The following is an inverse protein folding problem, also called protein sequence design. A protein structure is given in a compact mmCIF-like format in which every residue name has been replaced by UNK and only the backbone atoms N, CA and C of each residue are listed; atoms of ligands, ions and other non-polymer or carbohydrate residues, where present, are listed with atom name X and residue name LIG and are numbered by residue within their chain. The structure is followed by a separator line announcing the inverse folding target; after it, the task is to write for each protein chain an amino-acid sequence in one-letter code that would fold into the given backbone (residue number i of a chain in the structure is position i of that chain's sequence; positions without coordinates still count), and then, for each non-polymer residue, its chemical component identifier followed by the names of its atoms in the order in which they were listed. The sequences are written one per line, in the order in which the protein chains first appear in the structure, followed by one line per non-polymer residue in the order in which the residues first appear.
data_IF_572776834665
#
_entry.id   IF_572776834665
#
_cell.length_a   1.000
_cell.length_b   1.000
_cell.length_c   1.000
_cell.angle_alpha   90.00
_cell.angle_beta   90.00
_cell.angle_gamma   90.00
#
_symmetry.space_group_name_H-M   'P 1'
#
loop_
_entity.id
_entity.type
_entity.pdbx_description
1 polymer ?
#
# COMPACT_ATOMS: atom_id res chain seq x y z
N UNK A 1 6.07 -26.06 17.67
CA UNK A 1 4.66 -26.95 17.91
C UNK A 1 3.25 -25.92 17.76
N UNK A 2 2.71 -26.56 17.38
CA UNK A 2 1.69 -26.41 16.27
C UNK A 2 0.48 -25.29 16.71
N UNK A 3 -0.17 -24.24 16.41
CA UNK A 3 -1.31 -23.57 16.22
C UNK A 3 -1.08 -22.04 16.30
N UNK A 4 -1.53 -21.36 15.66
CA UNK A 4 -3.22 -20.91 15.38
C UNK A 4 -3.64 -20.37 14.16
N UNK A 5 -4.46 -20.19 13.47
CA UNK A 5 -5.44 -19.75 12.12
C UNK A 5 -5.11 -18.66 12.40
N UNK A 6 -4.72 -17.45 11.18
CA UNK A 6 -5.19 -15.84 11.32
C UNK A 6 -6.72 -15.77 11.25
N UNK A 7 -7.09 -16.16 12.44
CA UNK A 7 -8.97 -15.44 12.59
C UNK A 7 -8.78 -13.73 11.95
N UNK A 8 -9.84 -13.26 11.38
CA UNK A 8 -9.87 -11.98 11.10
C UNK A 8 -10.56 -11.53 12.55
N UNK A 9 -9.34 -10.23 11.96
CA UNK A 9 -9.51 -9.10 13.65
C UNK A 9 -11.03 -8.77 13.47
N UNK A 10 -11.96 -8.09 14.11
CA UNK A 10 -13.34 -7.77 14.31
C UNK A 10 -12.82 -6.45 15.26
N UNK A 11 -13.76 -5.25 14.81
CA UNK A 11 -14.04 -4.11 15.27
C UNK A 11 -14.17 -3.70 16.37
N UNK A 12 -14.10 -4.57 17.43
CA UNK A 12 -14.04 -4.71 18.80
C UNK A 12 -12.97 -4.39 20.00
N UNK A 13 -12.25 -4.11 18.86
CA UNK A 13 -10.97 -3.03 19.70
C UNK A 13 -11.30 -1.47 20.02
N UNK A 14 -10.40 -0.81 20.25
CA UNK A 14 -10.00 0.79 20.26
C UNK A 14 -8.81 0.49 18.91
N UNK A 15 -9.29 1.09 17.84
CA UNK A 15 -7.89 1.43 16.69
C UNK A 15 -7.58 2.15 17.15
N UNK A 16 -6.21 2.86 16.78
CA UNK A 16 -6.01 4.10 17.46
C UNK A 16 -4.24 4.05 16.18
N UNK A 17 -3.80 5.13 15.47
CA UNK A 17 -2.44 5.06 15.38
C UNK A 17 -1.41 4.68 16.25
N UNK A 18 0.03 4.33 16.21
CA UNK A 18 0.25 3.67 14.75
C UNK A 18 -0.40 2.18 14.79
N UNK A 19 -1.22 1.95 13.33
CA UNK A 19 -1.41 0.63 12.86
C UNK A 19 -0.96 0.15 12.09
N UNK A 20 0.12 -1.03 11.49
CA UNK A 20 0.93 -1.56 11.16
C UNK A 20 -0.27 -3.08 10.74
N UNK A 21 -0.95 -2.90 9.85
CA UNK A 21 -1.14 -4.63 9.32
C UNK A 21 -0.41 -5.26 8.57
N UNK A 22 0.08 -6.46 8.43
CA UNK A 22 0.37 -7.39 7.09
C UNK A 22 -0.17 -9.11 7.43
N UNK A 23 -0.42 -9.44 6.02
CA UNK A 23 -1.23 -10.26 6.27
C UNK A 23 -2.09 -10.82 6.79
N UNK A 24 -2.92 -9.80 7.30
CA UNK A 24 -4.31 -10.00 7.97
C UNK A 24 -5.40 -9.75 6.99
N UNK A 25 -5.92 -10.61 7.47
CA UNK A 25 -7.65 -10.38 7.40
C UNK A 25 -8.91 -9.50 7.10
N UNK A 26 -9.56 -8.72 6.90
CA UNK A 26 -10.37 -8.33 8.01
C UNK A 26 -11.66 -8.90 7.73
N UNK A 27 -12.82 -9.05 8.82
CA UNK A 27 -13.76 -9.03 8.27
C UNK A 27 -15.10 -7.87 7.84
N UNK A 28 -14.48 -6.83 8.50
CA UNK A 28 -15.27 -5.47 8.48
C UNK A 28 -14.56 -4.42 8.13
N UNK A 29 -14.55 -3.30 7.92
CA UNK A 29 -13.98 -2.00 7.77
C UNK A 29 -13.52 -1.58 8.98
N UNK A 30 -12.62 -1.34 9.57
CA UNK A 30 -12.38 -0.40 11.18
C UNK A 30 -12.09 1.04 10.51
N UNK A 31 -13.13 1.91 11.03
CA UNK A 31 -12.61 3.51 11.48
C UNK A 31 -12.06 3.80 12.81
N UNK A 32 -11.31 4.63 12.80
CA UNK A 32 -11.07 5.67 14.11
C UNK A 32 -11.04 6.79 13.56
N UNK A 33 -10.77 7.86 14.33
CA UNK A 33 -10.24 9.58 14.88
C UNK A 33 -8.52 9.41 13.67
N UNK A 34 -8.10 10.54 12.85
CA UNK A 34 -6.94 10.54 12.93
C UNK A 34 -6.97 11.48 12.10
N UNK A 35 -6.14 12.49 12.58
CA UNK A 35 -5.70 14.39 12.33
C UNK A 35 -7.34 15.12 12.20
N UNK A 36 -8.03 14.96 13.45
CA UNK A 36 -8.90 15.87 12.95
C UNK A 36 -10.27 15.23 12.15
N UNK A 37 -9.87 14.44 11.47
CA UNK A 37 -10.64 13.52 10.25
C UNK A 37 -10.97 12.01 10.96
N UNK A 38 -11.32 11.20 10.32
CA UNK A 38 -11.83 9.43 10.57
C UNK A 38 -10.62 9.03 9.06
N UNK A 39 -10.14 8.12 9.30
CA UNK A 39 -9.71 6.69 8.97
C UNK A 39 -10.35 5.59 8.92
N UNK A 40 -10.45 5.54 7.16
CA UNK A 40 -11.18 3.75 7.67
C UNK A 40 -10.13 2.66 6.93
N UNK A 41 -9.96 2.06 7.44
CA UNK A 41 -8.87 1.04 6.93
C UNK A 41 -9.72 -0.59 6.70
N UNK A 42 -9.05 -1.51 5.32
CA UNK A 42 -9.79 -2.61 5.02
C UNK A 42 -8.62 -3.13 4.35
N UNK A 43 -8.64 -4.58 4.34
CA UNK A 43 -7.76 -5.35 3.68
C UNK A 43 -8.25 -7.04 3.90
N UNK A 44 -8.11 -7.62 2.51
CA UNK A 44 -8.31 -9.14 2.35
C UNK A 44 -7.65 -10.10 1.16
N UNK A 45 -7.10 -10.52 1.26
CA UNK A 45 -6.42 -11.56 0.35
C UNK A 45 -7.82 -11.27 -0.86
N UNK A 46 -7.18 -11.83 -1.99
CA UNK A 46 -7.71 -12.29 -3.35
C UNK A 46 -8.58 -13.14 -2.96
N UNK A 47 -9.66 -13.57 -3.29
CA UNK A 47 -10.92 -14.53 -3.67
C UNK A 47 -10.47 -15.76 -4.27
N UNK A 48 -9.28 -16.01 -4.06
CA UNK A 48 -8.24 -17.16 -4.98
C UNK A 48 -8.44 -18.17 -3.83
N UNK A 49 -8.53 -19.52 -3.76
CA UNK A 49 -8.18 -20.74 -2.88
C UNK A 49 -7.10 -20.88 -2.46
N UNK A 50 -6.88 -20.95 -1.61
CA UNK A 50 -5.06 -21.20 -0.99
C UNK A 50 -4.26 -19.85 -1.30
N UNK A 51 -4.37 -18.95 -1.59
CA UNK A 51 -3.82 -17.28 -1.43
C UNK A 51 -3.63 -16.98 -0.32
N UNK A 52 -2.78 -16.84 0.64
CA UNK A 52 -2.79 -15.62 1.69
C UNK A 52 -2.52 -14.03 1.14
N UNK A 53 -3.12 -13.57 2.42
CA UNK A 53 -3.06 -11.89 2.25
C UNK A 53 -1.81 -11.62 1.85
N UNK A 54 -1.14 -11.22 0.84
CA UNK A 54 0.42 -10.42 0.80
C UNK A 54 0.79 -9.03 1.23
N UNK A 55 -0.83 -8.50 1.20
CA UNK A 55 -0.60 -7.19 1.57
C UNK A 55 -0.85 -6.93 2.75
N UNK A 56 0.08 -5.80 2.66
CA UNK A 56 0.26 -4.68 4.29
C UNK A 56 -0.02 -3.11 3.77
N UNK A 57 -0.68 -2.99 4.83
CA UNK A 57 -0.96 -1.66 5.41
C UNK A 57 -0.67 -0.28 6.84
N UNK A 58 -0.41 0.77 6.54
CA UNK A 58 -0.29 1.55 7.60
C UNK A 58 -0.96 2.68 8.18
N UNK A 59 -0.57 2.92 9.12
CA UNK A 59 -1.36 4.15 9.59
C UNK A 59 -1.03 5.04 10.80
N UNK A 60 0.04 6.17 10.33
CA UNK A 60 0.94 6.25 11.66
C UNK A 60 1.12 8.05 11.27
N UNK A 61 1.90 8.58 12.11
CA UNK A 61 2.44 9.99 12.33
C UNK A 61 3.88 9.92 12.15
N UNK A 62 4.40 10.55 11.29
CA UNK A 62 5.71 11.52 11.37
C UNK A 62 5.65 12.99 11.58
N UNK A 63 7.04 13.44 12.40
CA UNK A 63 6.81 14.61 12.94
C UNK A 63 5.89 15.77 12.38
N UNK A 64 5.93 16.89 13.09
CA UNK A 64 5.07 17.73 12.85
C UNK A 64 3.53 17.34 12.41
N UNK A 65 3.08 16.67 13.27
CA UNK A 65 1.59 15.93 12.68
C UNK A 65 1.18 15.82 11.31
N UNK A 66 2.40 15.04 10.55
CA UNK A 66 2.01 14.46 9.06
C UNK A 66 1.72 13.08 9.40
N UNK A 67 0.21 13.20 8.66
CA UNK A 67 -0.48 11.89 8.94
C UNK A 67 0.36 11.37 7.34
N UNK A 68 0.50 9.49 8.00
CA UNK A 68 1.02 8.87 6.55
C UNK A 68 -0.37 7.54 6.54
N UNK A 69 -0.54 7.31 5.16
CA UNK A 69 -1.78 6.38 5.24
C UNK A 69 -0.54 5.29 3.87
N UNK A 70 -0.22 4.57 4.33
CA UNK A 70 0.47 3.37 3.51
C UNK A 70 -0.21 2.37 3.08
N UNK A 71 -0.48 1.78 1.72
CA UNK A 71 -0.37 0.30 1.66
C UNK A 71 0.75 -0.06 0.49
N UNK A 72 1.04 -1.90 0.82
CA UNK A 72 1.56 -2.23 0.11
C UNK A 72 1.12 -3.33 -0.58
N UNK A 73 1.65 -4.13 -1.54
CA UNK A 73 0.78 -5.42 -2.10
C UNK A 73 2.35 -5.84 -2.83
N UNK A 74 2.47 -7.13 -1.72
CA UNK A 74 3.38 -7.73 -2.72
C UNK A 74 3.52 -8.47 -3.56
N UNK A 75 4.30 -8.68 -4.16
CA UNK A 75 3.97 -9.46 -5.75
C UNK A 75 4.21 -11.01 -5.53
N UNK A 76 3.18 -11.61 -5.89
CA UNK A 76 2.87 -12.98 -5.35
C UNK A 76 3.80 -13.89 -6.83
N UNK A 77 3.31 -15.14 -6.43
CA UNK A 77 4.07 -16.16 -7.51
C UNK A 77 5.40 -16.89 -6.91
N UNK A 78 6.36 -16.31 -6.00
CA UNK A 78 7.25 -16.91 -5.12
C UNK A 78 7.30 -16.79 -4.09
N UNK A 79 7.76 -17.62 -2.91
CA UNK A 79 8.08 -17.19 -1.52
C UNK A 79 8.30 -15.71 -0.85
N UNK A 80 7.59 -15.23 -0.63
CA UNK A 80 8.38 -14.08 0.40
C UNK A 80 7.00 -12.70 0.05
N UNK A 81 6.10 -11.98 -0.59
CA UNK A 81 5.59 -11.21 -0.71
C UNK A 81 5.05 -10.61 0.18
N UNK A 82 4.41 -11.30 1.06
CA UNK A 82 3.80 -10.62 2.08
C UNK A 82 4.77 -10.06 3.35
N UNK A 83 5.91 -11.09 3.29
CA UNK A 83 7.65 -10.50 4.03
C UNK A 83 7.88 -9.43 3.42
N UNK A 84 7.76 -9.35 1.66
CA UNK A 84 8.19 -7.54 1.18
C UNK A 84 6.93 -6.53 2.08
N UNK A 85 6.42 -6.65 1.30
CA UNK A 85 4.83 -5.94 1.86
C UNK A 85 5.42 -5.43 3.73
N UNK A 86 5.25 -6.15 3.97
CA UNK A 86 5.60 -5.93 5.94
C UNK A 86 6.77 -5.07 5.90
N UNK A 87 7.82 -5.20 5.28
CA UNK A 87 8.97 -4.85 5.97
C UNK A 87 8.79 -3.25 4.76
N UNK A 88 8.31 -2.85 3.88
CA UNK A 88 7.83 -2.24 3.26
C UNK A 88 6.82 -1.23 4.64
N UNK A 89 5.84 -1.75 4.78
CA UNK A 89 5.11 -0.82 5.67
C UNK A 89 5.73 -0.43 7.66
N UNK A 90 6.82 -1.40 7.61
CA UNK A 90 7.83 -1.33 9.16
C UNK A 90 8.62 -0.56 8.51
N UNK A 91 9.53 -0.41 7.89
CA UNK A 91 10.15 0.60 6.87
C UNK A 91 9.75 2.13 7.07
N UNK A 92 8.70 2.34 6.73
CA UNK A 92 7.53 3.70 6.65
C UNK A 92 7.85 4.00 8.10
N UNK A 93 6.44 2.76 9.01
CA UNK A 93 6.53 3.60 10.10
C UNK A 93 7.61 4.11 11.07
N UNK A 94 8.71 3.61 10.99
CA UNK A 94 10.08 3.56 12.13
C UNK A 94 11.25 3.82 10.64
N UNK A 95 11.37 5.04 10.08
CA UNK A 95 12.09 5.32 9.18
C UNK A 95 13.53 5.36 10.13
N UNK A 96 14.75 4.33 9.59
CA UNK A 96 15.98 4.54 9.82
C UNK A 96 16.85 5.72 10.26
N UNK A 97 16.66 6.91 8.65
CA UNK A 97 16.77 8.12 8.48
C UNK A 97 15.74 9.00 8.66
N UNK A 98 15.35 9.50 10.05
CA UNK A 98 14.48 10.32 10.39
C UNK A 98 14.55 11.56 10.24
N UNK A 99 16.30 11.70 10.02
CA UNK A 99 16.46 13.17 9.26
C UNK A 99 17.05 13.41 7.63
N UNK A 100 16.33 12.41 7.08
CA UNK A 100 16.40 12.72 5.54
C UNK A 100 15.43 13.54 4.79
N UNK A 101 16.35 14.06 3.90
CA UNK A 101 15.39 15.24 2.94
C UNK A 101 14.33 14.63 2.37
N UNK A 102 14.06 13.04 2.11
CA UNK A 102 13.20 12.46 1.67
C UNK A 102 13.31 10.77 2.52
N UNK A 103 12.91 11.20 3.20
CA UNK A 103 12.93 9.48 3.69
C UNK A 103 11.75 8.47 3.19
N UNK A 104 11.26 8.64 2.70
CA UNK A 104 10.35 7.79 1.62
C UNK A 104 11.15 7.07 0.60
N UNK A 105 11.60 7.48 -0.01
CA UNK A 105 13.10 7.40 -1.12
C UNK A 105 14.10 6.46 -0.57
N UNK A 106 14.49 7.03 0.40
CA UNK A 106 15.25 6.25 1.37
C UNK A 106 14.89 4.81 2.36
N UNK A 107 13.74 4.85 2.61
CA UNK A 107 13.39 3.68 2.88
C UNK A 107 12.75 3.12 1.66
N UNK A 108 11.89 2.76 0.52
CA UNK A 108 12.27 2.18 -1.22
C UNK A 108 13.10 1.80 -1.58
N UNK A 109 14.56 2.38 -1.12
CA UNK A 109 15.95 1.81 -1.79
C UNK A 109 16.57 0.93 -0.60
N UNK A 110 16.25 1.24 0.92
CA UNK A 110 16.88 0.16 1.17
C UNK A 110 15.84 -1.36 1.62
N UNK A 111 14.73 -1.30 1.22
CA UNK A 111 14.20 -2.20 1.22
C UNK A 111 13.93 -3.09 0.16
N UNK A 112 14.33 -1.88 -1.19
CA UNK A 112 14.49 -2.74 -2.56
C UNK A 112 16.33 -3.52 -2.56
N UNK A 113 16.93 -2.68 -2.03
CA UNK A 113 18.52 -3.51 -1.54
C UNK A 113 18.35 -4.77 -0.81
N UNK A 114 17.69 -4.61 0.39
CA UNK A 114 17.20 -6.01 1.28
C UNK A 114 16.92 -7.50 0.52
N UNK A 115 15.72 -6.79 -0.48
CA UNK A 115 14.56 -7.77 -1.29
C UNK A 115 15.47 -8.41 -2.43
N UNK A 116 16.61 -7.80 -2.88
CA UNK A 116 17.73 -7.93 -4.32
C UNK A 116 18.39 -8.50 -3.73
N UNK A 117 18.78 -8.24 -2.54
CA UNK A 117 20.00 -9.46 -1.71
C UNK A 117 19.49 -10.15 -1.39
N UNK A 118 18.67 -10.59 -0.87
CA UNK A 118 17.89 -12.11 -0.41
C UNK A 118 17.76 -12.77 -1.41
N UNK A 119 17.11 -12.27 -2.78
CA UNK A 119 17.66 -13.19 -3.64
C UNK A 119 16.56 -14.06 -4.22
N UNK A 120 15.46 -14.09 -3.68
CA UNK A 120 14.11 -15.06 -3.63
C UNK A 120 13.15 -14.64 -4.86
N UNK A 121 13.68 -13.36 -5.47
CA UNK A 121 12.77 -13.20 -6.23
C UNK A 121 11.05 -12.50 -5.81
N UNK A 122 11.39 -11.88 -4.32
CA UNK A 122 10.06 -11.45 -3.50
C UNK A 122 10.43 -9.71 -4.15
N UNK A 123 8.68 -8.71 -3.92
CA UNK A 123 9.13 -7.95 -3.91
C UNK A 123 7.34 -7.07 -3.45
N UNK A 124 7.29 -6.34 -3.89
CA UNK A 124 6.27 -5.53 -3.02
C UNK A 124 5.92 -3.99 -3.88
N UNK A 125 5.02 -3.68 -4.23
CA UNK A 125 4.25 -1.88 -4.67
C UNK A 125 4.54 -1.57 -3.08
N UNK A 126 4.18 -0.29 -3.11
CA UNK A 126 4.09 0.61 -2.41
C UNK A 126 2.95 2.30 -2.82
N UNK A 127 2.05 2.49 -1.95
CA UNK A 127 2.14 3.52 -2.32
C UNK A 127 1.57 4.25 -0.98
N UNK A 128 2.12 5.76 -1.06
CA UNK A 128 2.44 6.38 0.37
C UNK A 128 1.04 7.41 0.10
N UNK A 129 0.39 8.45 1.48
CA UNK A 129 -0.39 9.65 1.24
C UNK A 129 0.38 10.15 2.50
N UNK A 130 0.68 11.10 2.58
CA UNK A 130 0.51 12.36 3.55
C UNK A 130 -0.65 13.24 3.09
N UNK A 131 -1.15 13.61 4.72
CA UNK A 131 -1.94 14.40 4.98
C UNK A 131 -1.83 15.08 5.62
N UNK A 132 -1.30 16.52 6.11
CA UNK A 132 -1.34 17.64 6.85
C UNK A 132 -1.65 18.84 6.36
N UNK A 133 -2.69 19.32 7.39
CA UNK A 133 -4.18 19.99 7.66
C UNK A 133 -4.95 19.53 6.04
N UNK A 134 -4.65 20.51 5.33
CA UNK A 134 -5.88 20.95 3.98
C UNK A 134 -4.98 20.07 3.00
N UNK A 135 -3.62 19.73 2.67
CA UNK A 135 -2.44 19.27 1.59
C UNK A 135 -2.28 17.74 1.85
N UNK A 136 -2.49 16.84 0.37
CA UNK A 136 -1.89 16.15 0.41
C UNK A 136 -1.08 15.74 -0.90
N UNK A 137 0.14 14.99 0.10
CA UNK A 137 1.20 14.36 -0.89
C UNK A 137 1.57 13.01 -1.20
N UNK A 138 2.05 12.61 -2.33
CA UNK A 138 1.83 11.10 -2.36
C UNK A 138 2.99 10.54 -3.24
N UNK A 139 3.63 9.44 -2.71
CA UNK A 139 4.79 8.20 -3.86
C UNK A 139 4.22 6.99 -3.41
N UNK A 140 4.56 6.61 -4.82
CA UNK A 140 4.19 5.64 -5.48
C UNK A 140 5.22 4.55 -5.96
N UNK A 141 5.23 3.29 -5.69
CA UNK A 141 5.87 2.33 -6.94
C UNK A 141 5.17 1.26 -7.08
N UNK A 142 4.90 0.81 -8.19
CA UNK A 142 4.10 -0.10 -8.58
C UNK A 142 2.37 0.32 -9.21
N UNK A 143 1.51 -0.68 -9.08
CA UNK A 143 0.36 -0.34 -9.46
C UNK A 143 -0.70 0.21 -8.55
N UNK A 144 -0.45 -0.08 -7.52
CA UNK A 144 -1.55 0.09 -6.27
C UNK A 144 -1.73 1.56 -6.62
N UNK A 145 -3.17 2.18 -6.32
CA UNK A 145 -3.71 3.43 -6.70
C UNK A 145 -4.32 4.05 -5.66
N UNK A 146 -4.00 5.47 -5.10
CA UNK A 146 -4.69 6.40 -4.70
C UNK A 146 -5.79 7.26 -5.64
N UNK A 147 -6.38 7.41 -4.60
CA UNK A 147 -7.93 8.39 -5.18
C UNK A 147 -8.12 9.46 -4.18
N UNK A 148 -8.84 10.44 -5.03
CA UNK A 148 -9.51 11.68 -4.28
C UNK A 148 -10.20 11.85 -4.16
N UNK A 149 -11.47 11.59 -3.63
CA UNK A 149 -13.25 11.60 -4.18
C UNK A 149 -13.91 13.06 -3.00
N UNK A 150 -14.20 14.09 -4.21
CA UNK A 150 -14.96 15.24 -3.20
C UNK A 150 -16.68 14.89 -3.01
N UNK A 151 -16.70 16.12 -2.12
CA UNK A 151 -18.41 15.72 -1.61
C UNK A 151 -19.52 14.76 -2.53
N UNK A 152 -19.51 15.40 -3.51
CA UNK A 152 -20.51 14.81 -4.85
C UNK A 152 -19.57 13.56 -5.26
N UNK A 153 -19.55 12.70 -4.89
CA UNK A 153 -18.55 11.46 -5.95
C UNK A 153 -18.04 11.34 -6.60
N UNK A 154 -17.17 13.07 -7.31
CA UNK A 154 -16.70 13.02 -8.31
C UNK A 154 -15.09 12.82 -8.07
N UNK A 155 -14.71 12.12 -8.31
CA UNK A 155 -12.63 12.22 -8.42
C UNK A 155 -12.12 13.20 -8.79
N UNK A 156 -11.21 13.88 -7.90
CA UNK A 156 -10.76 15.25 -8.05
C UNK A 156 -9.34 14.67 -8.25
N UNK A 157 -8.54 13.54 -7.86
CA UNK A 157 -7.19 13.04 -8.06
C UNK A 157 -6.99 11.87 -8.21
N UNK A 158 -6.27 10.80 -9.02
CA UNK A 158 -6.12 9.63 -9.02
C UNK A 158 -4.60 9.14 -9.52
N UNK A 159 -3.26 8.26 -8.76
CA UNK A 159 -2.35 8.34 -9.15
C UNK A 159 -2.50 7.10 -10.53
N UNK A 160 -1.38 7.34 -11.36
CA UNK A 160 -1.46 6.78 -12.60
C UNK A 160 -0.68 5.62 -12.04
N UNK A 161 -1.13 4.49 -12.57
CA UNK A 161 -0.15 3.16 -11.90
C UNK A 161 0.94 2.93 -12.59
N UNK A 162 1.92 2.54 -12.19
CA UNK A 162 3.11 2.21 -12.82
C UNK A 162 3.02 0.40 -14.08
N UNK A 163 1.84 0.69 -14.59
CA UNK A 163 2.01 -0.67 -15.61
C UNK A 163 2.00 0.24 -16.82
N UNK A 164 2.03 -0.82 -17.76
CA UNK A 164 2.10 -0.75 -19.23
C UNK A 164 0.62 -0.13 -19.89
N UNK A 165 -0.37 -0.55 -19.03
CA UNK A 165 -1.49 0.40 -19.50
C UNK A 165 -1.87 1.27 -18.84
N UNK A 166 -1.48 1.21 -17.39
CA UNK A 166 -1.58 2.89 -16.95
C UNK A 166 -0.75 3.86 -17.44
N UNK A 167 0.55 3.72 -18.03
CA UNK A 167 0.80 4.64 -18.83
C UNK A 167 0.22 4.88 -20.21
N UNK A 168 -0.03 3.76 -20.91
CA UNK A 168 -0.65 4.27 -22.44
C UNK A 168 -2.24 4.55 -22.36
N UNK A 169 -3.14 4.40 -21.01
CA UNK A 169 -3.85 5.47 -20.89
C UNK A 169 -3.40 7.01 -20.19
N UNK A 170 -3.31 6.73 -19.51
CA UNK A 170 -2.34 8.26 -19.30
C UNK A 170 -2.10 9.39 -20.70
N UNK A 171 -1.21 8.74 -21.61
CA UNK A 171 -0.78 9.01 -22.80
C UNK A 171 -1.87 8.99 -23.83
N UNK A 172 -3.04 8.86 -23.94
CA UNK A 172 -4.25 8.59 -24.89
C UNK A 172 -3.71 7.34 -25.33
N UNK A 173 -3.29 6.42 -25.69
CA UNK A 173 -3.17 5.87 -27.00
C UNK A 173 -4.11 4.59 -26.25
N UNK A 174 -4.51 3.81 -24.95
CA UNK A 174 -5.87 3.44 -25.15
C UNK A 174 -7.10 3.38 -24.07
N UNK A 175 -8.15 3.33 -24.68
CA UNK A 175 -9.34 3.52 -24.03
C UNK A 175 -9.56 2.65 -22.60
N UNK A 176 -10.22 2.79 -21.76
CA UNK A 176 -10.32 2.71 -20.16
C UNK A 176 -10.91 0.84 -20.45
N UNK A 177 -12.18 0.81 -21.25
CA UNK A 177 -12.78 -0.65 -20.99
C UNK A 177 -11.12 -1.70 -22.46
N UNK A 178 -10.31 -1.32 -22.82
CA UNK A 178 -9.65 -1.77 -23.66
C UNK A 178 -8.24 -2.34 -22.41
N UNK A 179 -7.79 -1.04 -21.80
CA UNK A 179 -6.94 -1.07 -20.42
C UNK A 179 -7.50 -2.81 -20.09
N UNK A 180 -8.98 -2.05 -19.34
CA UNK A 180 -9.32 -3.70 -18.37
C UNK A 180 -9.27 -5.13 -18.87
N UNK A 181 -9.19 -5.11 -20.41
CA UNK A 181 -8.73 -6.61 -20.65
C UNK A 181 -7.80 -6.87 -21.43
N UNK A 182 -6.60 -6.38 -21.01
CA UNK A 182 -5.12 -6.25 -21.36
C UNK A 182 -4.80 -7.34 -20.41
N UNK A 183 -4.23 -8.45 -21.46
CA UNK A 183 -3.22 -10.17 -21.15
C UNK A 183 -2.39 -9.57 -19.62
N UNK A 184 -1.54 -8.32 -20.10
CA UNK A 184 -0.46 -7.79 -19.59
C UNK A 184 -0.77 -6.82 -18.40
N UNK A 185 -2.08 -6.52 -18.01
CA UNK A 185 -2.48 -5.17 -17.19
C UNK A 185 -1.40 -5.56 -15.67
N UNK A 186 -1.00 -6.92 -15.36
CA UNK A 186 -0.42 -7.30 -14.13
C UNK A 186 0.90 -7.06 -14.24
N UNK A 187 1.20 -6.48 -15.30
CA UNK A 187 3.05 -6.07 -15.72
C UNK A 187 3.29 -4.89 -15.07
N UNK A 188 4.33 -5.03 -14.24
CA UNK A 188 4.78 -3.77 -13.36
C UNK A 188 6.18 -3.03 -14.15
N UNK A 189 5.81 -2.24 -14.73
CA UNK A 189 7.20 -1.31 -15.24
C UNK A 189 7.76 -0.40 -14.55
N UNK A 190 8.63 -0.62 -13.59
CA UNK A 190 9.55 0.64 -13.23
C UNK A 190 10.53 0.93 -14.14
N UNK A 191 10.58 1.45 -14.75
CA UNK A 191 11.76 2.38 -15.61
C UNK A 191 12.50 3.53 -15.36
#
# INVERSE_FOLDING_TARGET
MVKEGREGLSSKGIFGPPVCLAGVNLKEPIAFPFLGGEVVIFTRSAPIAGHQNEDALGVFEWKRAVGVLAVADGLGGLPGGGAASQMMIESLNSPLLAEDIDPVTSCVKSVNKVLVRDGKGSGTTVTVLFVQGREISSYYVGDSTMLVVGRRGRIKLQTIPHSMVGRALSGGQLDEKSAMRHPERHVIHNM
#
